data_IF_098074496937
#
_entry.id   IF_098074496937
#
_cell.length_a   1.000
_cell.length_b   1.000
_cell.length_c   1.000
_cell.angle_alpha   90.00
_cell.angle_beta   90.00
_cell.angle_gamma   90.00
#
_symmetry.space_group_name_H-M   'P 1'
#
loop_
_entity.id
_entity.type
_entity.pdbx_description
1 polymer ?
#
# COMPACT_ATOMS: atom_id res chain seq x y z
N UNK A 1 20.34 -2.70 -5.03
CA UNK A 1 19.77 -3.81 -4.76
C UNK A 1 18.99 -4.38 -6.37
N UNK A 2 18.89 -5.62 -6.72
CA UNK A 2 18.40 -6.85 -7.89
C UNK A 2 17.13 -7.05 -7.39
N UNK A 3 16.31 -6.79 -8.61
CA UNK A 3 14.73 -7.19 -8.40
C UNK A 3 14.67 -8.88 -7.91
N UNK A 4 15.72 -9.58 -7.95
CA UNK A 4 16.15 -10.72 -7.17
C UNK A 4 16.07 -10.77 -5.63
N UNK A 5 16.96 -9.90 -5.75
CA UNK A 5 16.80 -9.38 -3.75
C UNK A 5 15.20 -9.33 -2.74
N UNK A 6 14.59 -8.65 -3.86
CA UNK A 6 13.61 -8.22 -3.16
C UNK A 6 12.50 -10.01 -3.35
N UNK A 7 12.44 -10.45 -4.54
CA UNK A 7 11.97 -11.57 -4.96
C UNK A 7 11.93 -12.77 -3.86
N UNK A 8 13.21 -12.71 -3.48
CA UNK A 8 13.52 -13.38 -2.40
C UNK A 8 13.03 -13.52 -0.82
N UNK A 9 12.85 -11.97 -0.60
CA UNK A 9 11.60 -11.70 0.63
C UNK A 9 10.89 -11.89 0.37
N UNK A 10 9.73 -12.13 -0.99
CA UNK A 10 8.31 -12.28 -1.25
C UNK A 10 8.29 -13.37 -1.28
N UNK A 11 9.13 -14.46 -1.89
CA UNK A 11 8.97 -15.77 -1.95
C UNK A 11 9.35 -16.50 -0.65
N UNK A 12 10.48 -16.34 0.22
CA UNK A 12 10.53 -17.16 1.23
C UNK A 12 9.39 -17.64 1.66
N UNK A 13 9.43 -18.93 2.02
CA UNK A 13 8.25 -19.45 2.76
C UNK A 13 7.83 -18.82 4.25
N UNK A 14 6.34 -19.10 4.90
CA UNK A 14 5.62 -18.65 5.99
C UNK A 14 5.94 -20.44 6.76
N UNK A 15 5.65 -20.33 7.49
CA UNK A 15 6.11 -20.99 8.76
C UNK A 15 4.80 -21.40 9.11
N UNK A 16 4.00 -22.58 9.10
CA UNK A 16 2.60 -22.89 9.11
C UNK A 16 2.06 -22.52 10.35
N UNK A 17 3.24 -22.89 11.68
CA UNK A 17 3.01 -23.07 12.94
C UNK A 17 3.73 -21.92 13.99
N UNK A 18 3.97 -20.96 12.97
CA UNK A 18 3.34 -19.31 13.57
C UNK A 18 2.41 -18.93 13.20
N UNK A 19 2.20 -18.04 14.26
CA UNK A 19 0.77 -17.62 14.54
C UNK A 19 0.97 -15.79 13.71
N UNK A 20 0.07 -15.84 12.64
CA UNK A 20 0.04 -14.79 12.04
C UNK A 20 -1.36 -13.61 11.85
N UNK A 21 -1.83 -13.66 13.01
CA UNK A 21 -3.61 -13.34 13.07
C UNK A 21 -3.64 -12.06 13.43
N UNK A 22 -2.61 -11.43 13.84
CA UNK A 22 -1.87 -10.46 14.13
C UNK A 22 -1.88 -9.36 12.81
N UNK A 23 -1.77 -9.79 11.85
CA UNK A 23 -1.83 -9.31 10.40
C UNK A 23 -2.73 -8.86 10.34
N UNK A 24 -4.17 -9.25 10.19
CA UNK A 24 -5.16 -9.45 9.96
C UNK A 24 -5.45 -8.31 10.43
N UNK A 25 -5.71 -7.26 10.80
CA UNK A 25 -5.67 -5.76 11.68
C UNK A 25 -5.01 -5.40 12.49
N UNK A 26 -5.54 -4.07 12.38
CA UNK A 26 -4.65 -2.82 12.79
C UNK A 26 -5.47 -1.71 13.03
N UNK A 27 -5.09 -0.93 14.17
CA UNK A 27 -5.68 0.29 14.48
C UNK A 27 -5.83 1.51 13.85
N UNK A 28 -6.74 2.07 13.21
CA UNK A 28 -6.78 3.71 12.35
C UNK A 28 -6.48 4.51 13.61
N UNK A 29 -6.57 5.88 13.12
CA UNK A 29 -6.95 7.04 14.18
C UNK A 29 -8.34 7.49 13.61
N UNK A 30 -8.78 7.69 14.60
CA UNK A 30 -10.22 8.56 15.15
C UNK A 30 -10.23 9.79 13.64
N UNK A 31 -11.12 9.32 13.02
CA UNK A 31 -10.90 9.99 11.62
C UNK A 31 -11.64 11.57 11.76
N UNK A 32 -11.64 12.10 11.27
CA UNK A 32 -12.30 14.02 11.50
C UNK A 32 -13.98 13.76 10.87
N UNK A 33 -14.50 14.22 11.49
CA UNK A 33 -16.18 13.97 10.58
C UNK A 33 -16.19 14.06 9.22
N UNK A 34 -15.68 14.47 8.51
CA UNK A 34 -15.25 14.42 6.95
C UNK A 34 -15.03 12.98 6.39
N UNK A 35 -14.64 12.34 7.76
CA UNK A 35 -14.13 11.10 7.17
C UNK A 35 -12.41 11.05 6.87
N UNK A 36 -11.32 12.04 6.97
CA UNK A 36 -10.50 12.67 6.60
C UNK A 36 -9.35 12.16 7.91
N UNK A 37 -8.03 11.82 8.12
CA UNK A 37 -7.13 11.63 8.51
C UNK A 37 -6.85 12.71 9.50
N UNK A 38 -6.81 12.56 10.99
CA UNK A 38 -6.13 13.82 11.19
C UNK A 38 -4.74 14.18 11.27
N UNK A 39 -3.92 15.27 11.73
CA UNK A 39 -2.76 15.40 11.77
C UNK A 39 -2.23 14.69 13.11
N UNK A 40 -2.88 14.82 13.93
CA UNK A 40 -2.80 14.46 15.59
C UNK A 40 -3.78 13.47 15.39
N UNK A 41 -2.65 12.00 15.94
CA UNK A 41 -3.56 11.34 15.80
C UNK A 41 -3.58 10.46 17.56
N UNK A 42 -4.45 10.27 17.35
CA UNK A 42 -5.73 9.44 18.45
C UNK A 42 -5.93 7.95 17.88
N UNK A 43 -5.74 7.01 18.90
CA UNK A 43 -6.55 5.94 18.46
C UNK A 43 -7.49 5.92 18.11
N UNK A 44 -8.26 4.97 17.32
CA UNK A 44 -9.64 4.96 17.09
C UNK A 44 -10.12 3.13 16.78
N UNK A 45 -10.75 2.94 15.87
CA UNK A 45 -11.62 2.13 15.51
C UNK A 45 -9.81 1.06 15.17
N UNK A 46 -10.76 -0.41 15.75
CA UNK A 46 -9.94 -1.87 14.64
C UNK A 46 -10.15 -1.61 13.40
N UNK A 47 -9.58 -1.75 12.51
CA UNK A 47 -10.12 -2.11 11.20
C UNK A 47 -9.55 -3.66 10.58
N UNK A 48 -10.43 -4.18 10.74
CA UNK A 48 -10.32 -5.85 10.40
C UNK A 48 -10.43 -6.18 8.75
N UNK A 49 -9.44 -7.12 8.30
CA UNK A 49 -8.94 -6.88 6.96
C UNK A 49 -9.79 -8.80 6.47
N UNK A 50 -10.29 -9.27 8.05
CA UNK A 50 -10.96 -10.58 7.30
C UNK A 50 -12.51 -10.49 6.85
N UNK A 51 -12.68 -9.21 6.37
CA UNK A 51 -14.18 -8.97 6.01
C UNK A 51 -14.19 -9.15 4.16
N UNK A 52 -12.56 -9.11 4.07
CA UNK A 52 -12.09 -9.42 2.83
C UNK A 52 -11.77 -11.00 2.70
N UNK A 53 -12.01 -11.57 3.15
CA UNK A 53 -12.01 -13.36 3.05
C UNK A 53 -13.37 -13.84 3.03
N UNK A 54 -13.67 -14.01 1.88
CA UNK A 54 -15.40 -15.09 1.67
C UNK A 54 -15.63 -16.35 2.37
N UNK A 55 -14.35 -17.00 2.47
CA UNK A 55 -14.53 -18.20 3.02
C UNK A 55 -12.71 -18.72 3.86
N UNK A 56 -12.83 -19.98 4.52
CA UNK A 56 -11.76 -20.44 4.95
C UNK A 56 -10.21 -19.98 4.01
N UNK A 57 -10.18 -20.58 2.53
CA UNK A 57 -9.02 -21.05 2.11
C UNK A 57 -8.85 -19.33 1.93
N UNK A 58 -9.87 -18.36 0.77
CA UNK A 58 -9.46 -17.30 1.16
C UNK A 58 -8.88 -16.67 1.98
N UNK A 59 -9.11 -16.58 3.43
CA UNK A 59 -8.78 -16.24 4.71
C UNK A 59 -7.04 -17.01 4.69
N UNK A 60 -6.89 -18.28 4.67
CA UNK A 60 -5.58 -18.30 4.48
C UNK A 60 -4.90 -18.31 3.36
N UNK A 61 -4.91 -17.92 2.31
CA UNK A 61 -4.43 -17.21 1.59
C UNK A 61 -4.31 -15.63 1.73
N UNK A 62 -5.33 -14.53 2.54
CA UNK A 62 -4.83 -13.99 2.72
C UNK A 62 -3.82 -13.57 3.92
N UNK A 63 -3.88 -14.48 5.04
CA UNK A 63 -2.60 -14.48 5.85
C UNK A 63 -1.25 -14.61 5.45
N UNK A 64 -1.25 -15.20 4.47
CA UNK A 64 0.08 -15.87 3.45
C UNK A 64 0.29 -15.01 2.66
N UNK A 65 -0.71 -13.88 2.02
CA UNK A 65 -0.09 -12.73 1.33
C UNK A 65 0.19 -11.53 2.68
N UNK A 66 -0.43 -11.19 3.47
CA UNK A 66 0.11 -10.68 5.01
C UNK A 66 1.13 -10.28 5.30
N UNK A 67 1.41 -12.01 5.54
CA UNK A 67 2.84 -12.33 6.47
C UNK A 67 3.84 -11.52 5.05
N UNK A 68 3.98 -12.18 3.81
CA UNK A 68 4.39 -12.16 2.65
C UNK A 68 4.96 -10.37 2.42
N UNK A 69 4.02 -9.52 2.24
CA UNK A 69 4.39 -8.39 2.44
C UNK A 69 4.39 -7.28 3.63
N UNK A 70 4.10 -8.26 4.30
CA UNK A 70 4.44 -7.29 5.83
C UNK A 70 5.69 -7.61 5.79
N UNK A 71 6.54 -8.62 5.63
CA UNK A 71 8.05 -9.30 5.21
C UNK A 71 8.75 -7.98 4.46
N UNK A 72 7.98 -7.87 3.41
CA UNK A 72 8.61 -7.04 2.03
C UNK A 72 8.83 -5.34 2.75
N UNK A 73 7.51 -4.95 3.12
CA UNK A 73 7.14 -3.40 3.98
C UNK A 73 8.55 -3.06 5.11
N UNK A 74 8.77 -4.43 5.64
CA UNK A 74 9.68 -4.03 6.73
C UNK A 74 11.06 -4.34 6.39
N UNK A 75 11.05 -4.97 5.25
CA UNK A 75 12.53 -5.17 4.86
C UNK A 75 12.98 -4.06 3.77
N UNK A 76 11.88 -3.36 3.23
CA UNK A 76 12.28 -1.62 2.48
C UNK A 76 12.53 -0.86 3.18
N UNK A 77 11.67 -1.07 4.31
CA UNK A 77 12.54 0.31 5.65
C UNK A 77 13.93 0.20 5.86
N UNK A 78 14.22 -1.20 6.26
CA UNK A 78 16.19 -1.66 6.86
C UNK A 78 16.53 -1.51 5.37
N UNK A 79 16.01 -1.57 4.18
CA UNK A 79 17.21 -1.05 3.26
C UNK A 79 17.12 0.16 2.90
N UNK A 80 16.63 1.05 2.97
CA UNK A 80 16.24 2.26 2.73
C UNK A 80 16.26 3.35 3.36
N UNK A 81 15.93 3.39 4.57
CA UNK A 81 15.78 4.35 6.00
C UNK A 81 13.89 5.21 5.30
N UNK A 82 13.32 4.46 4.66
CA UNK A 82 12.16 5.42 4.50
C UNK A 82 11.11 5.47 5.43
N UNK A 83 10.38 6.43 5.53
CA UNK A 83 10.17 6.61 7.45
C UNK A 83 8.34 6.25 7.25
N UNK A 84 7.72 6.20 5.83
CA UNK A 84 6.43 5.11 5.45
C UNK A 84 6.55 4.67 4.38
N UNK A 85 6.01 3.50 4.47
CA UNK A 85 5.90 2.59 3.10
C UNK A 85 4.53 1.60 3.18
N UNK A 86 3.32 2.04 2.75
CA UNK A 86 2.02 1.13 2.72
C UNK A 86 1.71 0.47 1.04
N UNK A 87 1.12 -0.50 1.37
CA UNK A 87 0.52 -1.30 0.33
C UNK A 87 -1.14 -1.43 0.39
N UNK A 88 -1.51 -0.72 -0.49
CA UNK A 88 -3.41 -0.80 -0.93
C UNK A 88 -3.89 -1.40 -1.79
N UNK A 89 -4.67 -2.24 -2.02
CA UNK A 89 -5.33 -3.09 -3.18
C UNK A 89 -6.85 -2.55 -3.33
N UNK A 90 -7.20 -2.71 -4.55
CA UNK A 90 -8.38 -1.51 -5.11
C UNK A 90 -9.35 -3.04 -4.41
N UNK A 91 -10.51 -1.91 -3.63
CA UNK A 91 -12.04 -3.25 -3.38
C UNK A 91 -12.74 -1.89 -3.82
N UNK A 92 -13.41 -2.71 -4.95
CA UNK A 92 -14.31 -1.27 -5.80
C UNK A 92 -13.94 0.09 -5.80
N UNK A 93 -14.84 1.31 -5.15
CA UNK A 93 -14.36 2.04 -5.52
C UNK A 93 -13.74 2.40 -4.21
N UNK A 94 -12.80 1.90 -3.45
CA UNK A 94 -11.89 1.72 -2.62
C UNK A 94 -10.60 1.61 -2.49
N UNK A 95 -9.64 2.20 -2.21
CA UNK A 95 -7.85 1.57 -2.05
C UNK A 95 -8.15 1.15 -0.28
N UNK A 96 -7.38 -0.03 -0.20
CA UNK A 96 -7.85 -0.76 1.36
C UNK A 96 -6.05 -1.08 2.00
N UNK A 97 -5.72 -0.59 3.14
CA UNK A 97 -4.46 -0.52 3.38
C UNK A 97 -4.62 -2.02 3.55
N UNK A 98 -3.23 -3.03 2.78
CA UNK A 98 -2.73 -4.27 3.45
C UNK A 98 -1.69 -3.99 4.65
N UNK A 99 -0.97 -3.84 4.12
CA UNK A 99 0.15 -3.86 5.13
C UNK A 99 1.13 -2.45 4.97
N UNK A 100 1.64 -2.00 6.26
CA UNK A 100 2.84 -0.96 6.05
C UNK A 100 3.86 -0.63 7.02
N UNK A 101 4.99 0.09 7.12
CA UNK A 101 5.88 0.54 8.00
C UNK A 101 5.79 1.89 8.22
N UNK A 102 5.27 2.16 9.39
CA UNK A 102 5.47 3.57 9.58
C UNK A 102 4.37 3.92 10.61
N UNK A 103 4.03 5.24 10.92
CA UNK A 103 3.32 6.04 11.74
C UNK A 103 1.84 5.66 11.41
N UNK A 104 1.09 5.36 12.58
CA UNK A 104 -0.41 4.83 12.08
C UNK A 104 -0.72 5.98 10.93
N UNK A 105 -2.14 5.01 10.26
CA UNK A 105 -2.74 5.97 9.29
C UNK A 105 -3.86 5.72 8.79
N UNK A 106 -4.59 6.01 7.77
CA UNK A 106 -5.90 5.60 7.86
C UNK A 106 -6.09 3.87 6.90
N UNK A 107 -7.12 3.71 6.73
CA UNK A 107 -6.97 2.36 6.32
C UNK A 107 -8.00 2.20 5.01
N UNK A 108 -8.46 3.41 4.65
CA UNK A 108 -9.21 3.24 3.51
C UNK A 108 -9.17 4.77 2.80
N UNK A 109 -8.92 4.79 1.25
CA UNK A 109 -9.02 5.90 0.65
C UNK A 109 -10.52 5.79 -0.20
N UNK A 110 -11.36 6.78 -0.61
CA UNK A 110 -11.95 6.48 -1.67
C UNK A 110 -11.07 6.84 -2.98
N UNK A 111 -11.94 6.37 -4.38
CA UNK A 111 -11.31 6.09 -5.36
C UNK A 111 -12.72 7.24 -6.40
N UNK A 112 -12.56 8.06 -6.34
CA UNK A 112 -13.67 9.19 -7.20
C UNK A 112 -13.01 10.04 -7.71
N UNK A 113 -13.49 10.88 -8.53
CA UNK A 113 -13.22 12.32 -9.20
C UNK A 113 -13.18 13.29 -8.04
N UNK A 114 -14.12 13.56 -7.10
CA UNK A 114 -13.55 14.62 -6.40
C UNK A 114 -12.99 14.54 -5.43
N UNK A 115 -11.83 13.56 -5.32
CA UNK A 115 -10.30 13.10 -4.52
C UNK A 115 -9.48 12.98 -5.49
N UNK A 116 -9.65 13.25 -6.19
CA UNK A 116 -8.41 13.79 -7.69
C UNK A 116 -7.39 14.54 -7.49
N UNK A 117 -8.09 15.71 -7.10
CA UNK A 117 -7.39 17.30 -6.61
C UNK A 117 -7.04 17.30 -4.96
N UNK A 118 -7.25 16.15 -3.80
CA UNK A 118 -7.14 16.05 -2.75
C UNK A 118 -6.35 15.29 -2.45
N UNK A 119 -6.22 13.76 -2.84
CA UNK A 119 -5.06 12.71 -3.06
C UNK A 119 -4.15 12.09 -3.96
N UNK A 120 -3.14 12.17 -3.67
CA UNK A 120 -2.49 11.00 -4.52
C UNK A 120 -2.45 10.01 -4.91
N UNK A 121 -2.97 9.41 -3.54
CA UNK A 121 -3.07 7.90 -3.97
C UNK A 121 -4.58 7.52 -4.43
N UNK A 122 -5.50 8.25 -4.38
CA UNK A 122 -6.78 8.40 -5.44
C UNK A 122 -6.49 8.96 -7.22
N UNK A 123 -5.52 9.86 -6.90
CA UNK A 123 -4.41 10.16 -8.64
C UNK A 123 -3.56 8.94 -9.35
N UNK A 124 -2.95 8.46 -8.65
CA UNK A 124 -2.38 7.33 -8.73
C UNK A 124 -2.89 6.15 -9.63
N UNK A 125 -3.93 5.98 -9.06
CA UNK A 125 -4.76 4.94 -8.94
C UNK A 125 -5.38 5.21 -10.17
N UNK A 126 -6.38 5.72 -10.69
CA UNK A 126 -7.20 6.83 -11.60
C UNK A 126 -6.26 7.24 -12.80
N UNK A 127 -5.03 7.99 -12.68
CA UNK A 127 -4.60 7.95 -13.80
C UNK A 127 -3.49 6.63 -14.11
N UNK A 128 -3.46 5.78 -13.64
CA UNK A 128 -2.42 4.77 -13.84
C UNK A 128 -0.78 5.25 -13.81
N UNK A 129 -0.38 6.07 -13.79
CA UNK A 129 1.16 6.69 -13.68
C UNK A 129 1.45 6.99 -12.08
N UNK A 130 2.69 6.84 -11.68
CA UNK A 130 3.37 7.22 -10.41
C UNK A 130 2.83 8.56 -10.27
N UNK A 131 2.97 9.33 -9.13
CA UNK A 131 3.14 10.74 -8.78
C UNK A 131 4.30 10.92 -8.00
N UNK A 132 5.33 11.43 -8.00
CA UNK A 132 6.14 12.02 -7.29
C UNK A 132 6.30 13.04 -6.80
N UNK A 133 6.29 13.78 -5.59
CA UNK A 133 6.57 14.90 -4.86
C UNK A 133 8.09 14.54 -4.07
N UNK A 134 8.75 15.96 -4.34
CA UNK A 134 10.23 16.03 -4.30
C UNK A 134 9.96 17.18 -2.78
N UNK A 135 9.37 18.07 -3.06
CA UNK A 135 9.33 18.96 -1.45
C UNK A 135 7.27 19.18 -1.44
N UNK A 136 6.68 18.81 -0.31
CA UNK A 136 6.18 18.80 -0.07
C UNK A 136 5.35 20.44 -0.02
N UNK A 137 6.49 20.87 0.51
CA UNK A 137 6.34 22.48 1.20
C UNK A 137 6.35 23.41 0.15
N UNK A 138 6.43 23.32 -1.15
CA UNK A 138 6.53 23.81 -2.48
C UNK A 138 5.60 23.35 -3.63
N UNK A 139 4.72 22.21 -3.09
CA UNK A 139 3.97 21.72 -3.92
C UNK A 139 2.20 22.31 -4.02
N UNK A 140 2.22 22.85 -5.27
CA UNK A 140 1.09 23.16 -5.47
C UNK A 140 -0.25 22.52 -6.23
N UNK A 141 -0.06 21.42 -6.11
CA UNK A 141 -0.87 20.18 -7.00
C UNK A 141 -1.75 19.26 -5.77
N UNK A 142 -2.29 18.35 -5.86
CA UNK A 142 -3.30 17.46 -5.18
C UNK A 142 -2.18 16.72 -4.00
N UNK A 143 -2.29 16.64 -2.48
CA UNK A 143 -1.15 16.45 -2.09
C UNK A 143 -2.37 16.25 -0.33
N UNK A 144 -2.67 14.88 -0.12
CA UNK A 144 -3.61 14.71 1.37
C UNK A 144 -2.09 15.00 2.48
N UNK A 145 -2.88 15.84 3.83
CA UNK A 145 -1.69 15.85 4.85
C UNK A 145 -1.90 15.03 5.63
N UNK A 146 -1.83 13.56 6.07
CA UNK A 146 -2.25 13.26 6.93
C UNK A 146 -1.40 13.03 7.67
N UNK A 147 -0.18 13.51 7.66
CA UNK A 147 1.03 13.84 8.70
C UNK A 147 1.99 15.20 8.36
N UNK A 148 2.27 15.72 9.23
CA UNK A 148 2.90 16.91 8.95
C UNK A 148 4.52 17.16 8.94
N UNK A 149 4.88 16.24 9.19
CA UNK A 149 6.57 15.52 9.37
C UNK A 149 6.54 15.28 7.75
N UNK A 150 5.99 14.70 6.87
CA UNK A 150 6.37 14.50 5.42
C UNK A 150 6.71 15.57 4.54
N UNK A 151 7.72 15.27 3.99
CA UNK A 151 8.14 16.39 3.34
C UNK A 151 8.60 15.48 1.82
N UNK A 152 8.14 14.60 1.62
CA UNK A 152 8.59 14.22 0.11
C UNK A 152 7.54 13.01 0.07
N UNK A 153 6.99 12.66 -1.16
CA UNK A 153 5.96 10.98 -1.34
C UNK A 153 6.64 10.85 -2.57
N UNK A 154 6.40 9.45 -3.13
CA UNK A 154 6.20 8.33 -4.13
C UNK A 154 5.11 8.00 -4.21
N UNK A 155 4.22 7.62 -4.86
CA UNK A 155 3.08 6.73 -4.84
C UNK A 155 2.85 6.64 -6.18
N UNK A 156 2.97 4.82 -6.41
CA UNK A 156 2.75 4.08 -7.86
C UNK A 156 2.02 3.18 -8.01
N UNK A 157 1.48 3.20 -9.01
CA UNK A 157 0.22 1.87 -9.64
C UNK A 157 1.13 0.72 -8.89
N UNK A 158 0.07 -0.63 -8.99
CA UNK A 158 0.43 -2.20 -8.89
C UNK A 158 -0.47 -2.35 -10.13
N UNK A 159 -0.13 -2.92 -11.21
CA UNK A 159 -0.74 -3.18 -12.09
C UNK A 159 -0.91 -5.03 -12.08
N UNK A 160 -2.21 -5.44 -12.59
CA UNK A 160 -2.45 -7.17 -12.84
C UNK A 160 -2.22 -7.11 -14.18
N UNK A 161 -1.29 -8.66 -14.63
CA UNK A 161 -1.23 -8.79 -16.20
C UNK A 161 -1.82 -8.39 -17.12
N UNK A 162 -2.48 -8.13 -16.95
CA UNK A 162 -4.15 -7.58 -17.89
C UNK A 162 -4.37 -6.05 -18.20
N UNK A 163 -3.11 -5.02 -17.38
CA UNK A 163 -2.75 -3.69 -17.41
C UNK A 163 -3.82 -3.03 -16.68
N UNK A 164 -4.37 -3.38 -16.17
CA UNK A 164 -5.57 -3.40 -15.22
C UNK A 164 -4.78 -2.72 -13.50
N UNK A 165 -4.91 -1.49 -13.42
CA UNK A 165 -4.16 -0.79 -11.36
C UNK A 165 -5.07 -1.74 -10.58
N UNK A 166 -4.75 -2.91 -10.18
CA UNK A 166 -5.10 -3.20 -9.00
C UNK A 166 -4.93 -3.13 -7.71
N UNK A 167 -4.00 -2.10 -7.08
CA UNK A 167 -3.29 -1.22 -5.98
C UNK A 167 -2.90 -0.34 -6.26
N UNK A 168 -1.87 0.31 -5.28
CA UNK A 168 -0.82 0.84 -5.32
C UNK A 168 -0.03 1.00 -4.14
N UNK A 169 1.06 1.32 -4.34
CA UNK A 169 1.70 1.67 -3.03
C UNK A 169 2.46 3.27 -3.09
N UNK A 170 1.99 3.46 -1.46
CA UNK A 170 2.54 4.69 -1.29
C UNK A 170 3.74 4.90 -0.08
N UNK A 171 4.23 5.44 -0.56
CA UNK A 171 6.09 5.55 -0.01
C UNK A 171 6.22 7.10 0.56
N UNK A 172 6.13 8.07 2.12
CA UNK A 172 6.38 8.70 2.59
C UNK A 172 8.04 9.38 3.58
N UNK A 173 8.55 10.48 3.32
CA UNK A 173 9.69 10.63 3.86
C UNK A 173 9.34 11.67 4.77
N UNK A 174 9.75 12.01 5.89
CA UNK A 174 10.85 13.04 6.28
C UNK A 174 11.74 14.70 6.10
N UNK A 175 12.21 13.84 5.37
CA UNK A 175 13.80 14.23 4.44
C UNK A 175 12.88 14.58 3.01
N UNK A 176 12.97 16.24 2.53
CA UNK A 176 12.83 16.29 0.98
C UNK A 176 13.72 15.74 0.30
N UNK A 177 13.08 15.92 -1.12
CA UNK A 177 13.79 14.89 -2.22
C UNK A 177 14.22 13.52 -1.92
N UNK A 178 13.78 12.70 -1.37
CA UNK A 178 14.53 11.33 -0.32
C UNK A 178 14.26 10.48 -1.80
N UNK A 179 13.55 10.73 -2.23
CA UNK A 179 13.33 9.67 -3.24
C UNK A 179 14.08 10.07 -4.94
N UNK A 180 14.68 11.12 -4.99
CA UNK A 180 15.04 11.14 -6.46
C UNK A 180 16.46 9.93 -6.61
N UNK A 181 17.48 9.72 -6.04
CA UNK A 181 18.06 8.45 -6.11
C UNK A 181 17.47 6.99 -5.71
N UNK A 182 16.25 6.83 -5.45
CA UNK A 182 15.04 5.68 -5.04
C UNK A 182 14.62 5.72 -6.11
N UNK A 183 14.52 6.33 -6.83
CA UNK A 183 13.23 5.65 -8.13
C UNK A 183 13.15 4.91 -8.74
N UNK A 184 14.58 4.31 -9.18
CA UNK A 184 14.91 3.16 -9.77
C UNK A 184 14.49 2.15 -8.80
N UNK A 185 14.84 1.97 -7.28
CA UNK A 185 15.19 0.73 -6.90
C UNK A 185 13.27 0.65 -6.04
N UNK A 186 12.41 1.67 -5.85
CA UNK A 186 11.53 1.49 -5.19
C UNK A 186 10.23 1.67 -5.89
N UNK A 187 10.41 2.93 -7.46
CA UNK A 187 9.30 3.08 -8.28
C UNK A 187 9.23 2.23 -8.88
N UNK A 188 10.29 1.35 -10.09
CA UNK A 188 10.34 0.41 -10.59
C UNK A 188 10.54 -1.00 -10.30
N UNK A 189 11.92 -1.48 -9.09
CA UNK A 189 12.37 -2.92 -9.20
C UNK A 189 11.64 -3.80 -7.80
N UNK A 190 10.98 -2.40 -7.23
CA UNK A 190 9.88 -2.79 -6.06
C UNK A 190 8.38 -3.09 -6.73
N UNK A 191 8.40 -2.16 -6.86
CA UNK A 191 6.70 -2.03 -8.21
C UNK A 191 6.98 -3.51 -8.80
N UNK A 192 8.02 -3.76 -10.09
CA UNK A 192 7.96 -5.00 -10.52
C UNK A 192 7.89 -6.13 -9.81
N UNK A 193 8.62 -6.41 -8.77
CA UNK A 193 8.45 -7.71 -7.58
C UNK A 193 7.13 -7.47 -6.94
N UNK A 194 6.74 -6.69 -6.60
CA UNK A 194 5.15 -6.66 -6.13
C UNK A 194 3.85 -6.72 -6.96
N UNK A 195 3.90 -6.50 -8.43
CA UNK A 195 3.17 -7.11 -9.29
C UNK A 195 3.71 -8.54 -9.82
N UNK A 196 4.80 -9.12 -9.89
CA UNK A 196 4.73 -10.56 -10.19
C UNK A 196 4.61 -11.18 -9.18
N UNK A 197 4.98 -11.21 -7.92
CA UNK A 197 4.25 -11.90 -6.77
C UNK A 197 2.81 -11.88 -6.65
N UNK A 198 2.22 -10.89 -6.84
CA UNK A 198 0.56 -10.48 -6.90
C UNK A 198 -0.11 -11.33 -7.92
N UNK A 199 0.66 -11.63 -8.81
CA UNK A 199 -0.13 -12.30 -10.43
C UNK A 199 -0.65 -13.79 -10.65
N UNK A 200 0.68 -14.18 -9.57
CA UNK A 200 0.31 -15.85 -9.41
C UNK A 200 -0.03 -15.97 -7.95
N UNK A 201 -0.43 -14.92 -6.98
CA UNK A 201 -0.97 -14.86 -5.79
C UNK A 201 -2.49 -16.12 -5.84
N UNK A 202 -2.83 -16.76 -4.86
CA UNK A 202 -4.16 -17.12 -4.51
C UNK A 202 -5.43 -16.35 -3.96
N UNK A 203 -4.73 -15.85 -3.13
CA UNK A 203 -5.69 -14.46 -2.67
C UNK A 203 -5.96 -13.64 -3.57
N UNK A 204 -5.47 -13.40 -4.68
CA UNK A 204 -5.47 -12.48 -6.12
C UNK A 204 -6.06 -13.38 -6.83
N UNK A 205 -5.58 -14.42 -7.37
CA UNK A 205 -6.09 -15.13 -8.74
C UNK A 205 -8.09 -15.65 -8.24
N UNK A 206 -7.72 -16.01 -7.37
CA UNK A 206 -9.04 -16.63 -7.06
C UNK A 206 -9.84 -16.43 -6.38
N UNK A 207 -10.13 -15.02 -5.74
CA UNK A 207 -10.44 -13.63 -5.56
C UNK A 207 -11.44 -13.21 -6.27
N UNK A 208 -12.98 -13.38 -5.85
CA UNK A 208 -14.17 -12.64 -6.82
C UNK A 208 -14.01 -11.33 -6.77
N UNK A 209 -13.08 -10.41 -5.94
CA UNK A 209 -13.11 -8.85 -5.63
C UNK A 209 -12.11 -8.52 -6.92
N UNK A 210 -11.40 -9.29 -7.48
CA UNK A 210 -10.32 -9.16 -8.50
C UNK A 210 -10.68 -9.79 -9.35
N UNK A 211 -11.10 -10.66 -9.49
CA UNK A 211 -11.49 -11.54 -11.00
C UNK A 211 -12.65 -10.52 -11.66
N UNK A 212 -12.93 -8.88 -11.46
CA UNK A 212 -13.52 -7.84 -12.47
C UNK A 212 -12.44 -7.21 -12.59
N UNK A 213 -11.30 -7.60 -12.22
CA UNK A 213 -10.76 -5.93 -12.28
C UNK A 213 -9.30 -7.11 -13.38
N UNK A 214 -8.91 -8.55 -12.84
CA UNK A 214 -7.93 -8.98 -14.01
C UNK A 214 -8.54 -9.73 -14.77
N UNK A 215 -10.06 -10.20 -15.17
CA UNK A 215 -10.45 -10.54 -16.04
C UNK A 215 -10.47 -9.47 -17.46
#
# INVERSE_FOLDING_TARGET
MRLFDILSVLYEPINELDNHDHLLSYIQPELNPDGSCPIYKVEGDRYDLRQYAEDATQLKNLVDLLARLNRLVRWIHLQTDVAWFGIYLRHGDKLVKYVYNGEMSKAEFPISEEYLQKSINTRVIMEKQHYYIPDVENHDGPYYRCDAKVKSELCCPIFAANGQVIGIFDSEDHRKRFFDDKIEFIGQKVKKAIEIFLEDHPYITQSSNFKAQIG
#
